data_IF_925707320356
#
_entry.id   IF_925707320356
#
_cell.length_a   1.000
_cell.length_b   1.000
_cell.length_c   1.000
_cell.angle_alpha   90.00
_cell.angle_beta   90.00
_cell.angle_gamma   90.00
#
_symmetry.space_group_name_H-M   'P 1'
#
loop_
_entity.id
_entity.type
_entity.pdbx_description
1 polymer ?
#
# COMPACT_ATOMS: atom_id res chain seq x y z
N UNK A 1 19.02 -29.82 -2.92
CA UNK A 1 19.02 -29.64 -1.54
C UNK A 1 19.93 -27.87 -1.68
N UNK A 2 19.16 -27.35 -1.02
CA UNK A 2 19.37 -26.01 -0.81
C UNK A 2 18.11 -24.96 -0.82
N UNK A 3 17.08 -25.38 0.22
CA UNK A 3 16.13 -24.51 0.38
C UNK A 3 15.90 -23.98 2.04
N UNK A 4 16.80 -23.09 2.10
CA UNK A 4 16.94 -22.37 3.51
C UNK A 4 17.43 -21.08 3.43
N UNK A 5 16.60 -20.35 2.93
CA UNK A 5 16.28 -18.69 3.44
C UNK A 5 15.59 -17.65 3.50
N UNK A 6 14.63 -18.13 3.69
CA UNK A 6 13.02 -17.68 4.20
C UNK A 6 12.63 -18.01 5.57
N UNK A 7 13.46 -17.16 6.54
CA UNK A 7 12.55 -16.72 7.77
C UNK A 7 12.39 -15.72 7.92
N UNK A 8 10.98 -15.39 7.22
CA UNK A 8 10.23 -14.02 7.40
C UNK A 8 9.99 -13.88 8.72
N UNK A 9 10.63 -13.18 9.69
CA UNK A 9 10.45 -13.07 10.83
C UNK A 9 9.30 -11.67 10.63
N UNK A 10 7.98 -12.46 10.70
CA UNK A 10 6.89 -11.71 11.43
C UNK A 10 6.67 -11.39 12.74
N UNK A 11 7.35 -9.97 12.58
CA UNK A 11 7.12 -9.10 13.93
C UNK A 11 6.13 -8.56 13.93
N UNK A 12 5.03 -9.38 14.90
CA UNK A 12 3.52 -8.28 15.26
C UNK A 12 4.05 -7.91 16.30
N UNK A 13 4.26 -6.53 15.81
CA UNK A 13 4.39 -5.09 17.04
C UNK A 13 2.84 -4.58 16.53
N UNK A 14 1.59 -5.05 16.88
CA UNK A 14 0.85 -4.31 16.74
C UNK A 14 0.78 -3.54 18.43
N UNK A 15 1.42 -2.71 18.73
CA UNK A 15 1.63 -1.54 19.30
C UNK A 15 0.80 -0.76 19.49
N UNK A 16 -0.96 -1.23 20.00
CA UNK A 16 -1.57 -0.44 20.39
C UNK A 16 -1.60 0.51 21.72
N UNK A 17 -0.70 1.78 21.47
CA UNK A 17 -0.30 2.89 22.11
C UNK A 17 -1.45 3.70 22.13
N UNK A 18 -2.91 3.33 23.35
CA UNK A 18 -4.00 4.14 23.82
C UNK A 18 -3.13 5.43 24.41
N UNK A 19 -2.46 6.45 24.19
CA UNK A 19 -2.56 7.60 25.19
C UNK A 19 -3.48 8.42 25.25
N UNK A 20 -4.49 7.66 26.13
CA UNK A 20 -5.36 8.82 26.70
C UNK A 20 -4.74 9.81 27.33
N UNK A 21 -5.43 11.02 26.78
CA UNK A 21 -4.47 12.73 27.59
C UNK A 21 -4.99 12.50 29.52
N UNK A 22 -4.03 12.64 29.96
CA UNK A 22 -4.24 12.97 31.73
C UNK A 22 -5.35 14.70 31.60
N UNK A 23 -6.46 14.40 31.61
CA UNK A 23 -7.16 16.13 31.13
C UNK A 23 -6.26 16.33 33.08
N UNK A 24 -5.69 17.60 32.97
CA UNK A 24 -4.98 18.45 34.20
C UNK A 24 -6.55 19.03 35.15
N UNK A 25 -7.16 18.90 35.72
CA UNK A 25 -8.21 19.15 36.37
C UNK A 25 -7.40 21.09 37.00
N UNK A 26 -7.90 22.25 36.20
CA UNK A 26 -7.83 23.52 36.75
C UNK A 26 -6.90 24.20 36.33
N UNK A 27 -7.03 25.23 36.17
CA UNK A 27 -6.18 26.88 35.92
C UNK A 27 -4.95 26.65 35.91
N UNK A 28 -3.77 27.03 34.43
CA UNK A 28 -2.91 27.65 34.32
C UNK A 28 -1.49 26.79 34.56
N UNK A 29 -1.58 25.88 33.59
CA UNK A 29 -0.24 25.41 32.80
C UNK A 29 -0.63 25.23 31.20
N UNK A 30 -0.85 26.33 30.79
CA UNK A 30 -1.02 26.36 28.95
C UNK A 30 0.29 26.87 28.24
N UNK A 31 0.81 26.11 27.27
CA UNK A 31 0.14 25.09 27.27
C UNK A 31 1.17 23.31 28.02
N UNK A 32 0.12 22.55 27.85
CA UNK A 32 0.55 21.49 28.91
C UNK A 32 1.58 20.71 28.68
N UNK A 33 2.61 20.57 29.38
CA UNK A 33 3.62 19.73 29.68
C UNK A 33 3.12 18.63 29.04
N UNK A 34 3.95 17.92 27.57
CA UNK A 34 3.64 16.57 26.88
C UNK A 34 4.92 16.11 26.95
N UNK A 35 4.68 14.95 27.47
CA UNK A 35 5.57 14.12 27.83
C UNK A 35 5.92 13.32 26.96
N UNK A 36 6.82 13.04 26.13
CA UNK A 36 7.41 11.98 25.10
C UNK A 36 7.59 10.76 25.66
N UNK A 37 6.50 9.89 25.57
CA UNK A 37 6.25 8.60 25.69
C UNK A 37 7.17 7.74 24.58
N UNK A 38 7.29 7.76 23.89
CA UNK A 38 8.22 6.94 23.00
C UNK A 38 9.58 6.72 23.21
N UNK A 39 9.74 5.13 23.30
CA UNK A 39 10.89 4.38 23.48
C UNK A 39 11.79 4.55 22.05
N UNK A 40 11.69 5.20 21.13
CA UNK A 40 12.10 4.74 19.84
C UNK A 40 13.20 5.81 20.04
N UNK A 41 14.58 5.23 19.85
CA UNK A 41 15.63 5.91 19.08
C UNK A 41 15.27 6.87 17.81
N UNK A 42 16.06 7.95 17.33
CA UNK A 42 16.14 8.60 16.28
C UNK A 42 16.55 7.62 15.11
N UNK A 43 17.61 6.76 15.19
CA UNK A 43 17.97 5.65 14.52
C UNK A 43 16.79 4.69 13.83
N UNK A 44 15.92 4.21 15.02
CA UNK A 44 14.72 3.55 14.85
C UNK A 44 14.17 4.10 13.55
N UNK A 45 13.42 5.21 14.44
CA UNK A 45 12.22 6.37 13.35
C UNK A 45 12.47 6.18 11.88
N UNK A 46 14.24 6.67 11.80
CA UNK A 46 14.58 7.06 10.48
C UNK A 46 14.78 5.37 9.53
N UNK A 47 15.09 4.43 10.92
CA UNK A 47 15.04 3.03 9.48
C UNK A 47 13.75 2.92 8.73
N UNK A 48 12.42 2.83 9.95
CA UNK A 48 11.19 2.65 10.18
C UNK A 48 10.47 3.44 8.28
N UNK A 49 11.27 4.64 8.66
CA UNK A 49 10.91 5.68 7.72
C UNK A 49 11.21 5.07 6.54
N UNK A 50 11.95 4.74 6.05
CA UNK A 50 12.88 4.45 4.67
C UNK A 50 11.98 3.09 4.31
N UNK A 51 12.10 2.26 5.48
CA UNK A 51 10.79 1.13 5.28
C UNK A 51 9.79 1.15 4.42
N UNK A 52 8.95 2.04 5.28
CA UNK A 52 7.75 2.33 4.70
C UNK A 52 7.81 2.82 3.49
N UNK A 53 8.85 3.49 3.29
CA UNK A 53 8.82 4.47 1.46
C UNK A 53 9.42 3.72 0.99
N UNK A 54 9.89 2.30 1.17
CA UNK A 54 10.29 1.10 -0.06
C UNK A 54 8.76 0.19 -0.51
N UNK A 55 8.43 0.04 0.73
CA UNK A 55 7.15 -0.49 0.62
C UNK A 55 5.89 0.32 0.52
N UNK A 56 6.06 1.19 -0.20
CA UNK A 56 5.22 2.68 -0.90
C UNK A 56 3.99 2.61 0.04
N UNK A 57 3.97 2.64 1.49
CA UNK A 57 2.96 2.52 2.67
C UNK A 57 3.24 4.08 2.57
N UNK A 58 4.19 5.15 2.73
CA UNK A 58 3.89 6.64 2.82
C UNK A 58 3.01 7.08 1.48
N UNK A 59 2.33 8.26 1.38
CA UNK A 59 2.28 9.25 0.49
C UNK A 59 2.90 10.88 0.56
N UNK A 60 3.19 11.07 -0.24
CA UNK A 60 3.42 12.41 -0.57
C UNK A 60 2.25 13.48 -1.03
N UNK A 61 2.31 14.63 -1.28
CA UNK A 61 1.68 15.81 -1.42
C UNK A 61 0.21 15.57 -0.91
N UNK A 62 -1.27 15.80 -1.71
CA UNK A 62 -2.31 15.96 -1.37
C UNK A 62 -3.06 14.69 -1.12
N UNK A 63 -2.40 13.38 -1.23
CA UNK A 63 -3.21 11.72 -1.55
C UNK A 63 -3.10 11.45 0.15
N UNK A 64 -4.46 11.31 0.33
CA UNK A 64 -4.40 10.89 1.59
C UNK A 64 -4.53 9.59 1.51
N UNK A 65 -3.85 8.10 0.77
CA UNK A 65 -4.01 7.38 0.42
C UNK A 65 -2.58 6.94 -0.32
N UNK A 66 -1.57 5.41 -0.39
CA UNK A 66 -0.83 5.34 -1.17
C UNK A 66 -1.10 4.97 -2.44
N UNK A 67 -1.03 4.73 -3.27
CA UNK A 67 -1.41 4.34 -4.54
C UNK A 67 -1.58 2.28 -4.39
N UNK A 68 -2.81 1.67 -4.71
CA UNK A 68 -2.58 0.15 -4.35
C UNK A 68 -1.90 -0.26 -5.51
N UNK A 69 -1.41 -1.34 -4.91
CA UNK A 69 -0.32 -2.38 -5.38
C UNK A 69 -0.93 -2.42 -6.82
N UNK A 70 -0.53 -2.52 -7.56
CA UNK A 70 -0.42 -2.59 -9.02
C UNK A 70 -0.71 -4.43 -9.47
N UNK A 71 -1.54 -5.08 -9.53
CA UNK A 71 -0.91 -6.72 -9.81
C UNK A 71 -0.15 -6.65 -11.18
N UNK A 72 1.18 -7.59 -10.04
CA UNK A 72 2.16 -7.70 -11.26
C UNK A 72 1.41 -9.10 -12.53
N UNK A 73 1.42 -8.85 -13.41
CA UNK A 73 1.04 -10.19 -14.76
C UNK A 73 2.38 -10.74 -14.61
N UNK A 74 1.95 -12.28 -14.65
CA UNK A 74 3.31 -13.20 -15.20
C UNK A 74 3.12 -12.92 -16.66
N UNK A 75 2.58 -12.21 -17.19
CA UNK A 75 2.50 -12.69 -18.98
C UNK A 75 3.11 -11.37 -19.36
N UNK A 76 3.99 -11.46 -20.41
CA UNK A 76 5.13 -11.28 -21.22
C UNK A 76 3.75 -10.49 -22.16
N UNK A 77 4.50 -8.86 -22.54
CA UNK A 77 4.06 -7.75 -23.23
C UNK A 77 3.46 -8.63 -24.39
N UNK A 78 4.25 -9.64 -24.86
CA UNK A 78 4.24 -10.78 -26.15
C UNK A 78 2.66 -11.29 -26.12
N UNK A 79 2.87 -12.12 -25.45
CA UNK A 79 1.43 -12.65 -24.81
C UNK A 79 0.40 -12.01 -24.29
N UNK A 80 0.55 -11.09 -24.04
CA UNK A 80 -1.05 -10.32 -23.92
C UNK A 80 -1.25 -9.80 -25.15
N UNK A 81 -0.38 -9.36 -26.21
CA UNK A 81 -0.72 -9.21 -27.43
C UNK A 81 -1.30 -10.08 -28.55
N UNK A 82 -0.47 -11.13 -28.18
CA UNK A 82 -1.41 -12.27 -28.88
C UNK A 82 -2.54 -12.89 -28.24
N UNK A 83 -2.83 -12.86 -26.87
CA UNK A 83 -3.72 -12.75 -26.89
C UNK A 83 -5.41 -12.20 -26.71
N UNK A 84 -4.90 -10.83 -26.84
CA UNK A 84 -5.45 -9.37 -27.80
C UNK A 84 -6.37 -10.17 -28.96
N UNK A 85 -4.89 -10.38 -29.51
CA UNK A 85 -5.28 -10.42 -31.01
C UNK A 85 -6.09 -11.53 -31.22
N UNK A 86 -6.27 -12.75 -30.80
CA UNK A 86 -6.83 -14.30 -30.79
C UNK A 86 -8.10 -14.06 -30.30
N UNK A 87 -8.30 -12.41 -29.28
CA UNK A 87 -9.70 -12.59 -28.68
C UNK A 87 -10.66 -11.84 -29.71
N UNK A 88 -9.62 -10.68 -30.39
CA UNK A 88 -10.50 -9.98 -31.15
C UNK A 88 -10.69 -11.14 -32.68
N UNK A 89 -10.61 -11.81 -33.26
CA UNK A 89 -10.80 -12.88 -34.46
C UNK A 89 -11.71 -13.51 -33.87
N UNK A 90 -12.20 -14.16 -32.45
CA UNK A 90 -12.80 -15.04 -32.01
C UNK A 90 -14.13 -13.82 -31.51
N UNK A 91 -14.44 -12.52 -32.25
CA UNK A 91 -15.20 -12.17 -31.65
C UNK A 91 -15.67 -11.72 -30.20
N UNK A 92 -14.76 -12.24 -29.13
CA UNK A 92 -14.94 -12.43 -28.02
C UNK A 92 -14.61 -10.71 -27.05
N UNK A 93 -14.98 -9.49 -27.98
CA UNK A 93 -14.82 -8.40 -27.32
C UNK A 93 -15.72 -7.63 -28.19
N UNK A 94 -16.34 -6.92 -27.32
CA UNK A 94 -17.57 -5.97 -26.70
C UNK A 94 -16.99 -4.46 -26.79
N UNK A 95 -16.54 -4.12 -27.49
CA UNK A 95 -15.93 -2.71 -27.35
C UNK A 95 -16.94 -1.17 -27.55
N UNK A 96 -17.40 -1.37 -26.28
CA UNK A 96 -18.68 -0.42 -26.17
C UNK A 96 -19.76 -0.54 -25.47
N UNK A 97 -20.20 0.21 -24.37
CA UNK A 97 -21.15 0.06 -23.46
C UNK A 97 -22.57 -0.47 -23.83
N UNK A 98 -22.80 -1.69 -23.57
CA UNK A 98 -23.65 -2.08 -23.78
C UNK A 98 -24.42 -2.64 -25.44
N UNK A 99 -24.02 -3.27 -25.59
CA UNK A 99 -24.69 -4.51 -26.32
C UNK A 99 -25.14 -4.56 -27.72
N UNK A 100 -23.99 -3.95 -28.51
CA UNK A 100 -24.05 -4.58 -30.27
C UNK A 100 -23.24 -5.15 -31.06
N UNK A 101 -23.10 -6.10 -31.58
CA UNK A 101 -22.54 -6.98 -31.90
C UNK A 101 -21.90 -6.03 -33.20
N UNK A 102 -20.83 -6.02 -33.39
CA UNK A 102 -20.75 -5.68 -35.09
C UNK A 102 -20.24 -6.23 -36.12
N UNK A 103 -21.65 -6.65 -36.73
CA UNK A 103 -21.79 -7.04 -37.70
C UNK A 103 -20.58 -6.69 -38.84
N UNK A 104 -19.75 -6.84 -39.27
CA UNK A 104 -18.17 -5.97 -40.28
C UNK A 104 -19.28 -5.68 -41.56
N UNK A 105 -19.60 -4.71 -41.72
CA UNK A 105 -19.57 -3.86 -43.54
C UNK A 105 -18.46 -3.26 -43.76
#
# INVERSE_FOLDING_TARGET
>A
MKTLASLLLISTSFAANAAYAQEPSGELDYPPAVTQTSSLTRAQVVAELQAAKAAGQVTFGELEQPAAPVASSTLTRAQVRAEAAAARQNGAYAFGGQGYPNTGA
#
